data_IF_653405391401
#
_entry.id   IF_653405391401
#
_cell.length_a   1.000
_cell.length_b   1.000
_cell.length_c   1.000
_cell.angle_alpha   90.00
_cell.angle_beta   90.00
_cell.angle_gamma   90.00
#
_symmetry.space_group_name_H-M   'P 1'
#
loop_
_entity.id
_entity.type
_entity.pdbx_description
1 polymer ?
2 branched ?
3 branched ?
4 branched ?
5 non-polymer ?
6 water ?
#
# COMPACT_ATOMS: atom_id res chain seq x y z
N UNK A 4 -17.54 7.65 -11.19
CA UNK A 4 -17.33 8.83 -10.31
C UNK A 4 -16.94 10.05 -11.16
N UNK A 5 -17.15 11.31 -10.72
CA UNK A 5 -17.66 11.79 -9.40
C UNK A 5 -16.54 12.18 -8.42
N UNK A 6 -16.90 12.43 -7.16
CA UNK A 6 -15.94 12.94 -6.17
C UNK A 6 -15.06 11.86 -5.58
N UNK A 7 -15.40 11.45 -4.36
CA UNK A 7 -14.75 10.33 -3.66
C UNK A 7 -14.93 9.02 -4.44
N UNK A 8 -13.83 8.43 -4.97
CA UNK A 8 -13.97 7.17 -5.71
C UNK A 8 -14.47 5.99 -4.88
N UNK A 9 -14.47 6.13 -3.56
CA UNK A 9 -14.98 5.09 -2.68
C UNK A 9 -16.50 5.20 -2.43
N UNK A 10 -17.09 6.31 -2.87
CA UNK A 10 -18.54 6.52 -2.74
C UNK A 10 -19.31 5.78 -3.84
N UNK A 11 -20.31 4.99 -3.43
CA UNK A 11 -21.23 4.38 -4.38
C UNK A 11 -20.72 3.08 -5.01
N UNK A 12 -19.76 2.46 -4.35
CA UNK A 12 -19.20 1.18 -4.77
C UNK A 12 -18.86 0.33 -3.54
N UNK A 13 -18.80 -0.97 -3.73
CA UNK A 13 -18.23 -1.88 -2.77
C UNK A 13 -16.81 -2.15 -3.22
N UNK A 14 -15.92 -2.44 -2.29
CA UNK A 14 -14.57 -2.85 -2.66
C UNK A 14 -14.50 -4.38 -2.82
N UNK A 15 -13.94 -4.82 -3.95
CA UNK A 15 -13.74 -6.25 -4.20
C UNK A 15 -12.71 -6.88 -3.26
N UNK A 16 -13.09 -7.98 -2.63
CA UNK A 16 -12.14 -8.77 -1.84
C UNK A 16 -11.60 -9.87 -2.75
N UNK A 17 -10.33 -9.77 -3.13
CA UNK A 17 -9.82 -10.65 -4.19
C UNK A 17 -9.71 -12.13 -3.82
N UNK A 18 -9.80 -12.98 -4.83
CA UNK A 18 -9.81 -14.43 -4.66
C UNK A 18 -8.46 -14.97 -4.19
N UNK A 19 -7.39 -14.26 -4.52
CA UNK A 19 -6.07 -14.74 -4.21
C UNK A 19 -5.78 -14.65 -2.72
N UNK A 20 -6.19 -13.55 -2.09
CA UNK A 20 -6.04 -13.41 -0.64
C UNK A 20 -6.95 -14.42 0.09
N UNK A 21 -8.21 -14.53 -0.32
CA UNK A 21 -9.10 -15.53 0.29
C UNK A 21 -8.55 -16.97 0.15
N UNK A 22 -8.02 -17.31 -1.04
CA UNK A 22 -7.44 -18.64 -1.28
C UNK A 22 -6.26 -18.92 -0.36
N UNK A 23 -5.35 -17.94 -0.24
CA UNK A 23 -4.24 -18.04 0.72
C UNK A 23 -4.75 -18.38 2.12
N UNK A 24 -5.74 -17.63 2.59
CA UNK A 24 -6.28 -17.82 3.92
C UNK A 24 -6.91 -19.22 4.08
N UNK A 25 -7.71 -19.63 3.11
CA UNK A 25 -8.37 -20.94 3.18
C UNK A 25 -7.40 -22.10 2.94
N UNK A 26 -6.53 -21.96 1.94
CA UNK A 26 -5.57 -23.02 1.57
C UNK A 26 -4.41 -23.16 2.57
N UNK A 27 -3.92 -22.04 3.10
CA UNK A 27 -2.70 -22.05 3.93
C UNK A 27 -2.87 -21.73 5.41
N UNK A 28 -3.94 -21.03 5.79
CA UNK A 28 -4.10 -20.62 7.19
C UNK A 28 -5.06 -21.47 8.02
N UNK A 29 -6.29 -21.60 7.50
CA UNK A 29 -7.39 -22.33 8.15
C UNK A 29 -7.04 -23.75 8.61
N UNK A 30 -6.35 -24.54 7.73
CA UNK A 30 -6.02 -25.90 8.18
C UNK A 30 -5.18 -25.96 9.47
N UNK A 31 -4.33 -24.96 9.68
CA UNK A 31 -3.48 -24.87 10.87
C UNK A 31 -4.14 -24.26 12.11
N UNK A 32 -5.36 -23.76 11.98
CA UNK A 32 -6.00 -23.04 13.09
C UNK A 32 -7.03 -23.85 13.86
N UNK A 33 -7.27 -23.40 15.10
CA UNK A 33 -8.35 -23.91 15.93
C UNK A 33 -9.70 -23.64 15.24
N UNK A 34 -10.79 -24.31 15.69
CA UNK A 34 -12.13 -23.99 15.18
C UNK A 34 -12.53 -22.51 15.32
N UNK A 35 -12.22 -21.88 16.45
CA UNK A 35 -12.57 -20.47 16.69
C UNK A 35 -11.74 -19.48 15.85
N UNK A 36 -10.45 -19.77 15.69
CA UNK A 36 -9.58 -18.92 14.88
C UNK A 36 -9.74 -19.15 13.39
N UNK A 37 -10.22 -20.33 13.01
CA UNK A 37 -10.58 -20.62 11.63
C UNK A 37 -11.81 -19.80 11.24
N UNK A 38 -12.74 -19.66 12.18
CA UNK A 38 -13.95 -18.85 11.99
C UNK A 38 -13.61 -17.38 11.74
N UNK A 39 -12.78 -16.82 12.62
CA UNK A 39 -12.34 -15.43 12.51
C UNK A 39 -11.55 -15.20 11.20
N UNK A 40 -10.74 -16.18 10.81
CA UNK A 40 -9.98 -16.13 9.56
C UNK A 40 -10.87 -16.15 8.31
N UNK A 41 -12.01 -16.85 8.40
CA UNK A 41 -13.00 -16.85 7.33
C UNK A 41 -13.63 -15.47 7.14
N UNK A 42 -13.84 -14.73 8.23
CA UNK A 42 -14.36 -13.37 8.14
C UNK A 42 -13.33 -12.42 7.51
N UNK A 43 -12.05 -12.66 7.80
CA UNK A 43 -10.97 -11.79 7.30
C UNK A 43 -10.69 -12.03 5.81
N UNK A 44 -10.86 -13.27 5.37
CA UNK A 44 -10.69 -13.63 3.97
C UNK A 44 -11.68 -12.87 3.08
N UNK A 45 -12.71 -12.30 3.70
CA UNK A 45 -13.76 -11.57 2.99
C UNK A 45 -13.60 -10.05 3.07
N UNK A 46 -12.67 -9.58 3.91
CA UNK A 46 -12.43 -8.13 4.05
C UNK A 46 -11.53 -7.70 2.88
N UNK A 47 -11.98 -6.71 2.10
CA UNK A 47 -11.25 -6.36 0.88
C UNK A 47 -9.92 -5.67 1.14
N UNK A 48 -8.86 -6.28 0.63
CA UNK A 48 -7.54 -5.70 0.71
C UNK A 48 -7.04 -5.52 -0.73
N UNK A 49 -6.14 -4.55 -0.92
CA UNK A 49 -5.60 -4.26 -2.23
C UNK A 49 -4.84 -5.46 -2.79
N UNK A 50 -4.95 -5.67 -4.10
CA UNK A 50 -4.22 -6.74 -4.77
C UNK A 50 -2.99 -6.14 -5.42
N UNK A 51 -1.83 -6.68 -5.11
CA UNK A 51 -0.58 -6.07 -5.54
C UNK A 51 -0.07 -6.63 -6.86
N UNK A 52 0.22 -5.75 -7.79
CA UNK A 52 0.85 -6.15 -9.03
C UNK A 52 2.36 -6.04 -8.82
N UNK A 53 2.90 -6.99 -8.07
CA UNK A 53 4.31 -6.93 -7.62
C UNK A 53 5.28 -7.58 -8.59
N UNK A 54 4.74 -8.26 -9.61
CA UNK A 54 5.56 -8.90 -10.63
C UNK A 54 4.85 -8.70 -11.96
N UNK A 55 5.63 -8.64 -13.03
CA UNK A 55 5.07 -8.43 -14.34
C UNK A 55 4.09 -9.55 -14.72
N UNK A 56 4.39 -10.78 -14.29
CA UNK A 56 3.52 -11.92 -14.56
C UNK A 56 2.07 -11.71 -14.09
N UNK A 57 1.88 -10.89 -13.06
CA UNK A 57 0.55 -10.67 -12.48
C UNK A 57 -0.42 -9.96 -13.43
N UNK A 58 0.11 -9.16 -14.37
CA UNK A 58 -0.72 -8.28 -15.20
C UNK A 58 -1.73 -9.05 -16.07
N UNK A 59 -1.23 -10.03 -16.82
CA UNK A 59 -2.07 -10.87 -17.68
C UNK A 59 -2.50 -12.19 -17.01
N UNK A 60 -2.36 -12.27 -15.69
CA UNK A 60 -2.86 -13.43 -14.96
C UNK A 60 -3.81 -12.97 -13.84
N UNK A 61 -3.25 -12.61 -12.69
CA UNK A 61 -4.06 -12.25 -11.52
C UNK A 61 -4.86 -10.93 -11.70
N UNK A 62 -4.26 -9.94 -12.33
CA UNK A 62 -4.89 -8.63 -12.58
C UNK A 62 -6.09 -8.75 -13.54
N UNK A 63 -5.86 -9.29 -14.73
CA UNK A 63 -6.95 -9.50 -15.68
C UNK A 63 -7.99 -10.49 -15.15
N UNK A 64 -7.52 -11.48 -14.39
CA UNK A 64 -8.41 -12.46 -13.74
C UNK A 64 -9.39 -11.79 -12.79
N UNK A 65 -8.85 -10.95 -11.91
CA UNK A 65 -9.65 -10.19 -10.95
C UNK A 65 -10.62 -9.22 -11.64
N UNK A 66 -10.15 -8.51 -12.66
CA UNK A 66 -11.03 -7.62 -13.41
C UNK A 66 -12.23 -8.38 -14.01
N UNK A 67 -11.95 -9.53 -14.59
CA UNK A 67 -13.02 -10.39 -15.14
C UNK A 67 -13.98 -10.86 -14.04
N UNK A 68 -13.44 -11.26 -12.88
CA UNK A 68 -14.28 -11.66 -11.75
C UNK A 68 -15.19 -10.53 -11.27
N UNK A 69 -14.67 -9.31 -11.28
CA UNK A 69 -15.45 -8.16 -10.84
C UNK A 69 -16.58 -7.85 -11.83
N UNK A 70 -16.27 -7.90 -13.12
CA UNK A 70 -17.28 -7.68 -14.14
C UNK A 70 -18.41 -8.70 -13.99
N UNK A 71 -18.05 -9.97 -13.81
CA UNK A 71 -19.02 -11.03 -13.60
C UNK A 71 -19.92 -10.77 -12.38
N UNK A 72 -19.33 -10.38 -11.25
CA UNK A 72 -20.09 -10.06 -10.05
C UNK A 72 -21.02 -8.87 -10.26
N UNK A 73 -20.56 -7.86 -10.98
CA UNK A 73 -21.37 -6.67 -11.23
C UNK A 73 -22.49 -6.94 -12.25
N UNK A 74 -22.18 -7.80 -13.22
CA UNK A 74 -23.16 -8.17 -14.22
C UNK A 74 -24.28 -8.97 -13.56
N UNK A 75 -23.91 -9.78 -12.56
CA UNK A 75 -24.89 -10.56 -11.80
C UNK A 75 -25.77 -9.67 -10.90
N UNK A 76 -25.41 -8.40 -10.80
CA UNK A 76 -26.28 -7.41 -10.14
C UNK A 76 -25.77 -6.85 -8.82
N UNK A 77 -24.45 -6.93 -8.59
CA UNK A 77 -23.87 -6.41 -7.34
C UNK A 77 -24.37 -4.99 -7.11
N UNK A 78 -24.81 -4.70 -5.88
CA UNK A 78 -25.37 -3.40 -5.55
C UNK A 78 -25.00 -3.06 -4.11
N UNK A 79 -24.14 -2.03 -3.91
CA UNK A 79 -23.47 -1.22 -4.93
C UNK A 79 -22.53 -2.07 -5.79
N UNK A 80 -22.23 -1.62 -7.02
CA UNK A 80 -21.29 -2.38 -7.86
C UNK A 80 -19.91 -2.47 -7.19
N UNK A 81 -19.14 -3.49 -7.55
CA UNK A 81 -17.79 -3.67 -6.99
C UNK A 81 -16.78 -2.80 -7.72
N UNK A 82 -15.82 -2.26 -6.97
CA UNK A 82 -14.67 -1.56 -7.54
C UNK A 82 -13.42 -2.38 -7.27
N UNK A 83 -12.49 -2.41 -8.21
CA UNK A 83 -11.20 -3.08 -7.98
C UNK A 83 -10.22 -2.20 -7.26
N UNK A 84 -9.39 -2.80 -6.41
CA UNK A 84 -8.33 -2.11 -5.69
C UNK A 84 -7.01 -2.81 -5.93
N UNK A 85 -6.06 -2.11 -6.53
CA UNK A 85 -4.76 -2.70 -6.88
C UNK A 85 -3.58 -1.79 -6.52
N UNK A 86 -2.42 -2.40 -6.33
CA UNK A 86 -1.18 -1.66 -6.09
C UNK A 86 -0.23 -1.87 -7.27
N UNK A 87 0.23 -0.76 -7.85
CA UNK A 87 1.28 -0.82 -8.87
C UNK A 87 2.59 -0.78 -8.09
N UNK A 88 3.34 -1.87 -8.16
CA UNK A 88 4.53 -2.06 -7.34
C UNK A 88 5.63 -2.87 -8.05
N UNK A 89 6.21 -2.31 -9.10
CA UNK A 89 7.26 -3.03 -9.82
C UNK A 89 8.30 -2.13 -10.45
N UNK A 90 8.59 -0.99 -9.82
CA UNK A 90 9.65 -0.12 -10.34
C UNK A 90 10.96 -0.88 -10.45
N UNK A 91 11.79 -0.55 -11.47
CA UNK A 91 13.12 -1.17 -11.47
C UNK A 91 13.94 -0.57 -10.32
N UNK A 92 14.86 -1.36 -9.77
CA UNK A 92 15.59 -0.99 -8.54
C UNK A 92 14.59 -0.61 -7.43
N UNK A 93 13.57 -1.45 -7.28
CA UNK A 93 12.52 -1.28 -6.28
C UNK A 93 13.09 -1.34 -4.86
N UNK A 94 12.40 -0.71 -3.91
CA UNK A 94 12.70 -0.82 -2.47
C UNK A 94 14.15 -0.40 -2.19
N UNK A 95 14.50 0.81 -2.65
CA UNK A 95 15.90 1.17 -2.84
C UNK A 95 16.73 1.30 -1.54
N UNK A 96 16.04 1.54 -0.42
CA UNK A 96 16.69 1.72 0.88
C UNK A 96 16.75 0.44 1.71
N UNK A 97 16.29 -0.66 1.12
CA UNK A 97 16.19 -1.92 1.85
C UNK A 97 16.52 -3.09 0.94
N UNK A 98 16.56 -4.29 1.52
CA UNK A 98 16.88 -5.50 0.78
C UNK A 98 15.68 -6.39 0.54
N UNK A 99 14.70 -6.32 1.45
CA UNK A 99 13.66 -7.34 1.60
C UNK A 99 12.72 -7.47 0.42
N UNK A 100 12.44 -6.34 -0.24
CA UNK A 100 11.48 -6.31 -1.35
C UNK A 100 12.09 -5.88 -2.68
N UNK A 101 13.39 -6.10 -2.85
CA UNK A 101 14.01 -5.91 -4.15
C UNK A 101 13.17 -6.64 -5.19
N UNK A 102 12.98 -6.00 -6.34
CA UNK A 102 12.11 -6.50 -7.38
C UNK A 102 12.83 -7.21 -8.50
N UNK A 103 12.06 -7.62 -9.50
CA UNK A 103 12.56 -8.46 -10.60
C UNK A 103 13.42 -7.70 -11.59
N UNK A 104 13.18 -6.40 -11.70
CA UNK A 104 13.85 -5.58 -12.68
C UNK A 104 14.89 -4.63 -12.09
N UNK A 105 15.95 -4.39 -12.86
CA UNK A 105 16.98 -3.46 -12.44
C UNK A 105 17.18 -2.43 -13.54
N UNK A 106 17.51 -1.20 -13.13
CA UNK A 106 17.72 -0.11 -14.08
C UNK A 106 18.85 -0.49 -15.06
N UNK A 107 19.90 -1.12 -14.54
CA UNK A 107 21.07 -1.51 -15.35
C UNK A 107 20.69 -2.45 -16.48
N UNK A 108 19.66 -3.26 -16.26
CA UNK A 108 19.25 -4.27 -17.23
C UNK A 108 17.88 -3.98 -17.85
N UNK A 109 17.80 -2.82 -18.51
CA UNK A 109 16.61 -2.43 -19.25
C UNK A 109 15.34 -2.29 -18.40
N UNK A 110 15.50 -2.00 -17.10
CA UNK A 110 14.36 -1.96 -16.18
C UNK A 110 13.32 -0.91 -16.51
N UNK A 111 13.79 0.27 -16.92
CA UNK A 111 12.90 1.38 -17.26
C UNK A 111 11.99 1.04 -18.44
N UNK A 112 12.55 0.44 -19.48
CA UNK A 112 11.71 0.05 -20.61
C UNK A 112 10.73 -1.05 -20.23
N UNK A 113 11.20 -2.02 -19.43
CA UNK A 113 10.34 -3.09 -18.94
C UNK A 113 9.13 -2.54 -18.21
N UNK A 114 9.38 -1.53 -17.36
CA UNK A 114 8.34 -0.86 -16.60
C UNK A 114 7.36 -0.08 -17.48
N UNK A 115 7.87 0.61 -18.49
CA UNK A 115 7.00 1.33 -19.41
C UNK A 115 6.00 0.41 -20.14
N UNK A 116 6.47 -0.77 -20.55
CA UNK A 116 5.60 -1.74 -21.20
C UNK A 116 4.59 -2.32 -20.22
N UNK A 117 5.05 -2.55 -18.99
CA UNK A 117 4.20 -3.05 -17.89
C UNK A 117 3.04 -2.06 -17.67
N UNK A 118 3.39 -0.80 -17.52
CA UNK A 118 2.39 0.28 -17.47
C UNK A 118 1.49 0.32 -18.70
N UNK A 119 2.08 0.20 -19.90
CA UNK A 119 1.34 0.24 -21.15
C UNK A 119 0.25 -0.84 -21.18
N UNK A 120 0.64 -2.04 -20.75
CA UNK A 120 -0.26 -3.19 -20.76
C UNK A 120 -1.34 -3.01 -19.70
N UNK A 121 -0.94 -2.54 -18.52
CA UNK A 121 -1.96 -2.19 -17.50
C UNK A 121 -2.99 -1.21 -18.09
N UNK A 122 -2.52 -0.16 -18.76
CA UNK A 122 -3.40 0.82 -19.41
C UNK A 122 -4.41 0.14 -20.36
N UNK A 123 -3.92 -0.79 -21.18
CA UNK A 123 -4.76 -1.53 -22.12
C UNK A 123 -5.88 -2.28 -21.39
N UNK A 124 -5.53 -2.98 -20.32
CA UNK A 124 -6.51 -3.74 -19.54
C UNK A 124 -7.52 -2.85 -18.84
N UNK A 125 -7.08 -1.69 -18.35
CA UNK A 125 -7.99 -0.72 -17.77
C UNK A 125 -8.98 -0.18 -18.81
N UNK A 126 -8.50 0.03 -20.03
CA UNK A 126 -9.36 0.48 -21.12
C UNK A 126 -10.36 -0.62 -21.44
N UNK A 127 -9.88 -1.87 -21.51
CA UNK A 127 -10.74 -3.03 -21.77
C UNK A 127 -11.80 -3.21 -20.69
N UNK A 128 -11.42 -2.87 -19.46
CA UNK A 128 -12.31 -2.93 -18.31
C UNK A 128 -12.73 -1.55 -17.79
N UNK A 129 -13.06 -0.64 -18.70
CA UNK A 129 -13.49 0.71 -18.33
C UNK A 129 -14.83 0.75 -17.60
N UNK A 130 -15.54 -0.38 -17.62
CA UNK A 130 -16.80 -0.54 -16.88
C UNK A 130 -16.60 -0.77 -15.38
N UNK A 131 -15.35 -1.02 -14.99
CA UNK A 131 -14.99 -1.34 -13.61
C UNK A 131 -14.21 -0.17 -12.99
N UNK A 132 -14.83 0.53 -12.04
CA UNK A 132 -14.13 1.58 -11.31
C UNK A 132 -12.92 0.94 -10.64
N UNK A 133 -11.76 1.53 -10.85
CA UNK A 133 -10.52 0.91 -10.42
C UNK A 133 -9.74 1.93 -9.60
N UNK A 134 -9.31 1.52 -8.41
CA UNK A 134 -8.57 2.40 -7.49
C UNK A 134 -7.16 1.85 -7.38
N UNK A 135 -6.17 2.71 -7.60
CA UNK A 135 -4.78 2.29 -7.62
C UNK A 135 -3.97 3.07 -6.60
N UNK A 136 -3.11 2.34 -5.89
CA UNK A 136 -2.03 2.96 -5.12
C UNK A 136 -0.77 2.82 -5.96
N UNK A 137 -0.10 3.94 -6.18
CA UNK A 137 1.06 3.93 -7.05
C UNK A 137 2.36 3.83 -6.24
N UNK A 138 3.05 2.71 -6.41
CA UNK A 138 4.45 2.48 -5.98
C UNK A 138 4.81 2.83 -4.53
N UNK A 139 4.29 2.05 -3.57
CA UNK A 139 4.63 2.27 -2.16
C UNK A 139 6.14 2.42 -1.96
N UNK A 140 6.49 3.39 -1.11
CA UNK A 140 7.88 3.65 -0.67
C UNK A 140 8.74 4.49 -1.60
N UNK A 141 8.42 4.49 -2.90
CA UNK A 141 9.28 5.06 -3.93
C UNK A 141 9.61 6.53 -3.71
N UNK A 142 8.57 7.39 -3.71
CA UNK A 142 8.81 8.82 -3.55
C UNK A 142 9.23 9.20 -2.13
N UNK A 143 8.77 8.46 -1.13
CA UNK A 143 9.20 8.74 0.24
C UNK A 143 10.70 8.51 0.38
N UNK A 144 11.21 7.43 -0.25
CA UNK A 144 12.64 7.18 -0.35
C UNK A 144 13.36 8.33 -1.04
N UNK A 145 12.75 8.92 -2.07
CA UNK A 145 13.34 10.08 -2.75
C UNK A 145 13.48 11.30 -1.84
N UNK A 146 12.56 11.46 -0.89
CA UNK A 146 12.63 12.56 0.07
C UNK A 146 13.75 12.37 1.12
N UNK A 147 13.82 11.18 1.72
CA UNK A 147 14.67 10.97 2.89
C UNK A 147 15.96 10.19 2.67
N UNK A 148 16.03 9.43 1.57
CA UNK A 148 17.11 8.46 1.38
C UNK A 148 18.02 8.71 0.20
N UNK A 149 18.13 9.96 -0.24
CA UNK A 149 19.12 10.30 -1.28
C UNK A 149 20.57 10.02 -0.87
N UNK A 150 20.84 9.86 0.43
CA UNK A 150 22.18 9.45 0.87
C UNK A 150 22.49 7.99 0.60
N UNK A 151 21.45 7.20 0.27
CA UNK A 151 21.60 5.77 -0.01
C UNK A 151 21.85 5.58 -1.50
N UNK A 152 22.97 4.97 -1.83
CA UNK A 152 23.45 4.87 -3.23
C UNK A 152 22.39 4.32 -4.19
N UNK A 153 21.75 3.21 -3.83
CA UNK A 153 20.74 2.61 -4.70
C UNK A 153 19.59 3.58 -4.97
N UNK A 154 19.19 4.34 -3.95
CA UNK A 154 18.15 5.36 -4.14
C UNK A 154 18.58 6.53 -5.02
N UNK A 155 19.72 7.15 -4.72
CA UNK A 155 20.14 8.31 -5.49
C UNK A 155 20.35 7.91 -6.94
N UNK A 156 20.93 6.74 -7.16
CA UNK A 156 21.15 6.24 -8.52
C UNK A 156 19.82 6.01 -9.26
N UNK A 157 18.80 5.57 -8.54
CA UNK A 157 17.49 5.30 -9.15
C UNK A 157 16.61 6.55 -9.30
N UNK A 158 17.01 7.64 -8.66
CA UNK A 158 16.14 8.81 -8.48
C UNK A 158 15.54 9.36 -9.78
N UNK A 159 16.37 9.66 -10.77
CA UNK A 159 15.87 10.20 -12.03
C UNK A 159 14.92 9.24 -12.75
N UNK A 160 15.24 7.94 -12.71
CA UNK A 160 14.37 6.88 -13.26
C UNK A 160 13.01 6.84 -12.52
N UNK A 161 13.04 6.83 -11.19
CA UNK A 161 11.81 6.83 -10.40
C UNK A 161 10.89 7.98 -10.84
N UNK A 162 11.46 9.18 -10.95
CA UNK A 162 10.66 10.35 -11.27
C UNK A 162 10.09 10.28 -12.70
N UNK A 163 10.91 9.87 -13.66
CA UNK A 163 10.43 9.74 -15.03
C UNK A 163 9.31 8.70 -15.10
N UNK A 164 9.52 7.56 -14.46
CA UNK A 164 8.54 6.46 -14.54
C UNK A 164 7.26 6.74 -13.78
N UNK A 165 7.38 7.49 -12.68
CA UNK A 165 6.19 7.89 -11.93
C UNK A 165 5.30 8.80 -12.76
N UNK A 166 5.90 9.83 -13.36
CA UNK A 166 5.16 10.68 -14.28
C UNK A 166 4.51 9.83 -15.38
N UNK A 167 5.29 8.89 -15.94
CA UNK A 167 4.79 8.02 -17.00
C UNK A 167 3.52 7.25 -16.58
N UNK A 168 3.60 6.58 -15.43
CA UNK A 168 2.45 5.86 -14.85
C UNK A 168 1.24 6.78 -14.63
N UNK A 169 1.45 7.95 -14.03
CA UNK A 169 0.34 8.86 -13.76
C UNK A 169 -0.34 9.33 -15.04
N UNK A 170 0.45 9.59 -16.08
CA UNK A 170 -0.12 9.99 -17.37
C UNK A 170 -0.83 8.83 -18.08
N UNK A 171 -0.18 7.68 -18.12
CA UNK A 171 -0.72 6.53 -18.84
C UNK A 171 -1.98 5.91 -18.22
N UNK A 172 -2.07 5.94 -16.90
CA UNK A 172 -3.19 5.33 -16.20
C UNK A 172 -4.30 6.34 -15.84
N UNK A 173 -4.14 7.56 -16.36
CA UNK A 173 -5.11 8.62 -16.18
C UNK A 173 -6.32 8.42 -17.10
N UNK A 174 -7.29 7.66 -16.59
CA UNK A 174 -8.50 7.31 -17.34
C UNK A 174 -9.70 7.61 -16.44
N UNK A 175 -10.86 7.98 -17.03
CA UNK A 175 -12.00 8.48 -16.26
C UNK A 175 -12.51 7.54 -15.17
N UNK A 176 -12.35 6.22 -15.37
CA UNK A 176 -12.87 5.23 -14.41
C UNK A 176 -11.84 4.86 -13.33
N UNK A 177 -10.70 5.54 -13.34
CA UNK A 177 -9.58 5.20 -12.47
C UNK A 177 -9.38 6.34 -11.47
N UNK A 178 -9.12 5.97 -10.21
CA UNK A 178 -8.53 6.89 -9.25
C UNK A 178 -7.15 6.42 -8.81
N UNK A 179 -6.18 7.32 -8.82
CA UNK A 179 -4.85 6.99 -8.34
C UNK A 179 -4.52 7.76 -7.06
N UNK A 180 -3.87 7.07 -6.12
CA UNK A 180 -3.28 7.71 -4.95
C UNK A 180 -1.80 7.38 -4.99
N UNK A 181 -0.97 8.42 -5.00
CA UNK A 181 0.46 8.23 -4.94
C UNK A 181 0.83 7.86 -3.52
N UNK A 182 1.66 6.84 -3.35
CA UNK A 182 2.10 6.51 -2.00
C UNK A 182 2.89 7.67 -1.39
N UNK A 183 2.64 7.94 -0.12
CA UNK A 183 3.27 9.05 0.57
C UNK A 183 3.75 8.69 1.97
N UNK A 184 4.31 7.48 2.09
CA UNK A 184 4.89 7.02 3.34
C UNK A 184 3.91 7.10 4.50
N UNK A 185 4.37 7.63 5.62
CA UNK A 185 3.56 7.71 6.85
C UNK A 185 4.09 8.78 7.79
N UNK A 186 3.38 9.00 8.91
CA UNK A 186 3.69 10.08 9.85
C UNK A 186 5.10 9.96 10.39
N UNK A 187 5.54 8.73 10.61
CA UNK A 187 6.87 8.48 11.10
C UNK A 187 7.94 8.50 10.03
N UNK A 188 7.53 8.75 8.78
CA UNK A 188 8.49 8.83 7.68
C UNK A 188 8.53 10.28 7.17
N UNK A 189 7.46 10.67 6.48
CA UNK A 189 7.39 11.99 5.87
C UNK A 189 6.72 13.06 6.77
N UNK A 190 6.13 12.62 7.88
CA UNK A 190 5.45 13.51 8.83
C UNK A 190 6.37 14.32 9.73
N UNK A 191 7.63 13.89 9.81
CA UNK A 191 8.65 14.63 10.54
C UNK A 191 8.75 16.04 9.96
N UNK A 192 8.79 17.06 10.83
CA UNK A 192 8.82 18.43 10.31
C UNK A 192 9.95 18.71 9.32
N UNK A 193 11.11 18.06 9.47
CA UNK A 193 12.21 18.27 8.51
C UNK A 193 11.98 17.63 7.12
N UNK A 194 11.03 16.68 7.04
CA UNK A 194 10.75 15.95 5.79
C UNK A 194 9.50 16.43 5.05
N UNK A 195 8.62 17.12 5.76
CA UNK A 195 7.31 17.43 5.22
C UNK A 195 7.37 18.49 4.10
N UNK A 196 8.25 19.49 4.25
CA UNK A 196 8.39 20.50 3.19
C UNK A 196 9.02 19.94 1.91
N UNK A 197 10.14 19.19 2.01
CA UNK A 197 10.64 18.67 0.72
C UNK A 197 9.68 17.67 0.09
N UNK A 198 8.97 16.90 0.91
CA UNK A 198 7.93 16.00 0.41
C UNK A 198 6.87 16.76 -0.38
N UNK A 199 6.39 17.88 0.18
CA UNK A 199 5.35 18.68 -0.47
C UNK A 199 5.80 19.17 -1.83
N UNK A 200 7.04 19.65 -1.94
CA UNK A 200 7.55 20.09 -3.25
C UNK A 200 7.67 18.93 -4.24
N UNK A 201 8.17 17.78 -3.79
CA UNK A 201 8.39 16.65 -4.68
C UNK A 201 7.07 16.14 -5.23
N UNK A 202 6.09 15.94 -4.36
CA UNK A 202 4.78 15.46 -4.79
C UNK A 202 4.07 16.47 -5.68
N UNK A 203 4.08 17.74 -5.28
CA UNK A 203 3.47 18.79 -6.11
C UNK A 203 4.15 18.91 -7.47
N UNK A 204 5.48 18.73 -7.53
CA UNK A 204 6.21 18.81 -8.81
C UNK A 204 5.94 17.62 -9.73
N UNK A 205 5.95 16.42 -9.19
CA UNK A 205 5.53 15.23 -9.95
C UNK A 205 4.10 15.41 -10.47
N UNK A 206 3.21 15.90 -9.62
CA UNK A 206 1.81 16.11 -10.03
C UNK A 206 1.72 17.10 -11.19
N UNK A 207 2.43 18.23 -11.08
CA UNK A 207 2.35 19.22 -12.13
C UNK A 207 3.04 18.74 -13.42
N UNK A 208 4.16 18.04 -13.29
CA UNK A 208 4.89 17.54 -14.47
C UNK A 208 4.15 16.43 -15.20
N UNK A 209 3.24 15.76 -14.49
CA UNK A 209 2.33 14.79 -15.07
C UNK A 209 1.10 15.45 -15.69
N UNK A 210 1.02 16.77 -15.60
CA UNK A 210 -0.09 17.52 -16.21
C UNK A 210 -1.35 17.55 -15.37
N UNK A 211 -1.19 17.43 -14.05
CA UNK A 211 -2.32 17.45 -13.12
C UNK A 211 -3.42 16.46 -13.53
N UNK A 212 -3.08 15.17 -13.69
CA UNK A 212 -4.08 14.23 -14.22
C UNK A 212 -5.33 14.15 -13.35
N UNK A 213 -6.49 14.24 -13.98
CA UNK A 213 -7.79 14.17 -13.29
C UNK A 213 -7.94 12.93 -12.41
N UNK A 214 -7.37 11.80 -12.86
CA UNK A 214 -7.43 10.54 -12.13
C UNK A 214 -6.63 10.53 -10.85
N UNK A 215 -5.68 11.47 -10.70
CA UNK A 215 -4.88 11.53 -9.46
C UNK A 215 -5.69 12.23 -8.37
N UNK A 216 -6.17 11.43 -7.43
CA UNK A 216 -7.10 11.87 -6.40
C UNK A 216 -6.33 12.40 -5.20
N UNK A 217 -5.12 11.87 -4.99
CA UNK A 217 -4.32 12.27 -3.86
C UNK A 217 -3.25 11.26 -3.47
N UNK A 218 -3.13 11.02 -2.18
CA UNK A 218 -2.02 10.25 -1.64
C UNK A 218 -2.49 9.12 -0.73
N UNK A 219 -1.73 8.03 -0.70
CA UNK A 219 -1.95 6.97 0.29
C UNK A 219 -0.94 7.12 1.42
N UNK A 220 -1.35 6.86 2.66
CA UNK A 220 -0.42 6.84 3.79
C UNK A 220 -0.53 5.55 4.60
N UNK A 221 0.49 5.27 5.41
CA UNK A 221 0.52 4.10 6.29
C UNK A 221 0.58 2.75 5.58
N UNK A 222 0.85 2.74 4.27
CA UNK A 222 0.90 1.50 3.50
C UNK A 222 1.98 0.56 4.03
N UNK A 223 1.57 -0.68 4.32
CA UNK A 223 2.43 -1.66 4.97
C UNK A 223 3.03 -1.17 6.28
N UNK A 224 2.40 -0.16 6.87
CA UNK A 224 2.86 0.33 8.16
C UNK A 224 1.76 0.25 9.23
N UNK A 225 1.97 0.90 10.36
CA UNK A 225 1.23 0.50 11.57
C UNK A 225 0.70 1.63 12.42
N UNK A 226 0.91 2.86 11.98
CA UNK A 226 0.52 4.00 12.82
C UNK A 226 -0.97 4.09 13.12
N UNK A 227 -1.28 4.67 14.27
CA UNK A 227 -2.65 5.03 14.59
C UNK A 227 -3.17 6.04 13.57
N UNK A 228 -4.47 5.99 13.29
CA UNK A 228 -5.12 7.10 12.61
C UNK A 228 -5.12 8.29 13.58
N UNK A 229 -5.83 8.14 14.70
CA UNK A 229 -5.93 9.20 15.70
C UNK A 229 -5.86 8.59 17.09
N UNK A 230 -4.88 9.03 17.85
CA UNK A 230 -4.65 8.53 19.20
C UNK A 230 -4.43 9.74 20.11
N UNK A 231 -4.92 9.67 21.35
CA UNK A 231 -4.71 10.74 22.31
C UNK A 231 -3.27 10.83 22.77
N UNK A 232 -2.70 9.67 23.12
CA UNK A 232 -1.38 9.60 23.70
C UNK A 232 -0.34 9.18 22.65
N UNK A 233 0.63 10.05 22.35
CA UNK A 233 1.72 9.70 21.43
C UNK A 233 2.53 8.52 21.96
N UNK A 234 2.61 7.41 21.18
CA UNK A 234 3.48 6.30 21.58
C UNK A 234 4.91 6.77 21.82
N UNK A 235 5.58 6.16 22.80
CA UNK A 235 6.94 6.57 23.18
C UNK A 235 7.90 6.63 21.99
N UNK A 236 7.80 5.63 21.10
CA UNK A 236 8.65 5.56 19.88
C UNK A 236 8.42 6.71 18.89
N UNK A 237 7.34 7.48 19.06
CA UNK A 237 7.06 8.61 18.15
C UNK A 237 7.73 9.93 18.53
N UNK A 238 8.16 10.04 19.78
CA UNK A 238 8.79 11.26 20.29
C UNK A 238 10.13 11.54 19.59
N UNK A 239 10.42 12.82 19.29
CA UNK A 239 9.68 14.05 19.52
C UNK A 239 8.86 14.56 18.33
N UNK A 240 8.34 13.66 17.51
CA UNK A 240 7.56 14.06 16.32
C UNK A 240 6.15 14.51 16.69
N UNK A 241 5.83 15.80 16.44
CA UNK A 241 4.50 16.36 16.70
C UNK A 241 3.43 15.68 15.84
N UNK A 242 3.85 15.16 14.68
CA UNK A 242 2.96 14.38 13.83
C UNK A 242 3.12 12.89 14.15
N UNK A 243 2.51 12.50 15.27
CA UNK A 243 2.72 11.17 15.84
C UNK A 243 1.71 10.13 15.38
N UNK A 244 0.68 10.57 14.66
CA UNK A 244 -0.28 9.66 14.04
C UNK A 244 -0.63 10.16 12.64
N UNK A 245 -1.37 9.35 11.88
CA UNK A 245 -1.66 9.69 10.48
C UNK A 245 -2.53 10.93 10.36
N UNK A 246 -3.42 11.14 11.33
CA UNK A 246 -4.27 12.33 11.32
C UNK A 246 -3.43 13.60 11.39
N UNK A 247 -2.46 13.63 12.30
CA UNK A 247 -1.60 14.81 12.47
C UNK A 247 -0.77 15.04 11.20
N UNK A 248 -0.27 13.95 10.64
CA UNK A 248 0.56 14.00 9.43
C UNK A 248 -0.21 14.61 8.26
N UNK A 249 -1.36 14.01 7.96
CA UNK A 249 -2.19 14.44 6.85
C UNK A 249 -2.72 15.88 6.98
N UNK A 250 -3.16 16.27 8.17
CA UNK A 250 -3.57 17.65 8.41
C UNK A 250 -2.45 18.69 8.26
N UNK A 251 -1.23 18.32 8.61
CA UNK A 251 -0.08 19.20 8.41
C UNK A 251 0.35 19.23 6.93
N UNK A 252 0.17 18.09 6.27
CA UNK A 252 0.73 17.88 4.92
C UNK A 252 -0.15 18.51 3.84
N UNK A 253 -1.46 18.28 3.94
CA UNK A 253 -2.41 18.73 2.93
C UNK A 253 -2.30 20.23 2.55
N UNK A 254 -2.24 21.17 3.53
CA UNK A 254 -2.15 22.58 3.12
C UNK A 254 -0.85 22.92 2.37
N UNK A 255 0.25 22.25 2.71
CA UNK A 255 1.53 22.47 2.04
C UNK A 255 1.49 22.03 0.60
N UNK A 256 0.86 20.88 0.37
CA UNK A 256 0.64 20.37 -0.97
C UNK A 256 -0.30 21.30 -1.75
N UNK A 257 -1.37 21.74 -1.07
CA UNK A 257 -2.36 22.63 -1.66
C UNK A 257 -1.76 23.96 -2.08
N UNK A 258 -0.85 24.48 -1.27
CA UNK A 258 -0.10 25.71 -1.56
C UNK A 258 0.75 25.60 -2.82
N UNK A 259 1.04 24.36 -3.22
CA UNK A 259 1.83 24.12 -4.43
C UNK A 259 1.02 23.47 -5.55
N UNK A 260 -0.30 23.55 -5.44
CA UNK A 260 -1.20 23.25 -6.54
C UNK A 260 -1.75 21.85 -6.60
N UNK A 261 -1.46 21.05 -5.57
CA UNK A 261 -1.94 19.67 -5.51
C UNK A 261 -2.92 19.57 -4.33
N UNK A 262 -4.21 19.61 -4.64
CA UNK A 262 -5.25 19.54 -3.62
C UNK A 262 -5.63 18.09 -3.38
N UNK A 263 -4.84 17.44 -2.53
CA UNK A 263 -4.90 15.99 -2.34
C UNK A 263 -5.95 15.53 -1.33
N UNK A 264 -6.63 14.45 -1.67
CA UNK A 264 -7.35 13.63 -0.69
C UNK A 264 -6.48 12.45 -0.32
N UNK A 265 -6.86 11.73 0.73
CA UNK A 265 -6.00 10.67 1.25
C UNK A 265 -6.75 9.36 1.51
N UNK A 266 -6.03 8.26 1.38
CA UNK A 266 -6.47 7.00 1.95
C UNK A 266 -5.40 6.54 2.95
N UNK A 267 -5.84 5.87 4.01
CA UNK A 267 -4.96 5.42 5.08
C UNK A 267 -5.13 3.92 5.25
N UNK A 268 -4.00 3.21 5.26
CA UNK A 268 -3.96 1.76 5.44
C UNK A 268 -4.14 1.40 6.91
N UNK A 269 -5.24 0.70 7.21
CA UNK A 269 -5.59 0.33 8.58
C UNK A 269 -5.54 -1.19 8.80
N UNK A 270 -4.93 -1.91 7.86
CA UNK A 270 -4.86 -3.36 7.92
C UNK A 270 -3.99 -3.97 9.01
N UNK A 271 -3.08 -3.19 9.57
CA UNK A 271 -2.17 -3.71 10.62
C UNK A 271 -1.96 -2.74 11.78
N UNK A 272 -2.92 -1.82 11.96
CA UNK A 272 -2.80 -0.78 12.99
C UNK A 272 -3.85 -0.83 14.10
N UNK A 273 -4.51 -1.97 14.26
CA UNK A 273 -5.60 -2.09 15.22
C UNK A 273 -5.16 -2.03 16.67
N UNK A 274 -3.93 -2.48 16.94
CA UNK A 274 -3.39 -2.46 18.29
C UNK A 274 -2.37 -1.35 18.47
N UNK A 275 -2.70 -0.41 19.36
CA UNK A 275 -1.87 0.75 19.69
C UNK A 275 -1.62 0.85 21.20
N UNK A 276 -0.35 1.08 21.61
CA UNK A 276 0.84 1.10 20.77
C UNK A 276 1.12 -0.28 20.21
N UNK A 277 1.92 -0.33 19.15
CA UNK A 277 2.38 -1.59 18.56
C UNK A 277 3.53 -2.12 19.41
N UNK A 278 4.13 -3.22 18.96
CA UNK A 278 5.30 -3.79 19.63
C UNK A 278 6.62 -3.21 19.19
N UNK A 279 6.57 -2.12 18.41
CA UNK A 279 7.79 -1.45 17.93
C UNK A 279 8.60 -0.88 19.08
N UNK A 280 9.91 -1.11 19.01
CA UNK A 280 10.84 -0.53 19.99
C UNK A 280 11.39 0.79 19.50
N UNK A 281 11.54 0.93 18.18
CA UNK A 281 11.84 2.23 17.57
C UNK A 281 10.90 2.42 16.40
N UNK A 282 10.62 3.68 16.05
CA UNK A 282 9.62 4.00 15.03
C UNK A 282 10.00 3.49 13.64
N UNK A 283 11.30 3.50 13.34
CA UNK A 283 11.80 3.09 12.03
C UNK A 283 11.78 1.60 11.77
N UNK A 284 11.30 0.82 12.74
CA UNK A 284 11.19 -0.64 12.58
C UNK A 284 9.87 -0.99 11.88
N UNK A 285 9.99 -1.47 10.64
CA UNK A 285 8.86 -1.65 9.74
C UNK A 285 8.55 -3.12 9.43
N UNK A 286 9.49 -4.02 9.74
CA UNK A 286 9.38 -5.38 9.23
C UNK A 286 8.64 -6.33 10.16
N UNK A 287 7.53 -6.87 9.67
CA UNK A 287 6.81 -7.93 10.39
C UNK A 287 6.69 -7.60 11.88
N UNK A 288 6.18 -6.40 12.17
CA UNK A 288 6.19 -5.86 13.53
C UNK A 288 5.33 -6.67 14.52
N UNK A 289 5.92 -7.03 15.65
CA UNK A 289 5.24 -7.79 16.69
C UNK A 289 4.14 -6.95 17.35
N UNK A 290 3.18 -7.62 17.98
CA UNK A 290 2.11 -6.94 18.71
C UNK A 290 1.20 -6.04 17.89
N UNK A 291 0.85 -6.46 16.68
CA UNK A 291 -0.07 -5.72 15.82
C UNK A 291 -1.36 -6.50 15.56
N UNK A 292 -2.43 -5.78 15.24
CA UNK A 292 -3.70 -6.41 14.88
C UNK A 292 -4.32 -5.80 13.64
N UNK A 293 -5.21 -6.57 12.99
CA UNK A 293 -6.08 -6.03 11.96
C UNK A 293 -6.81 -4.83 12.56
N UNK A 294 -6.93 -3.76 11.80
CA UNK A 294 -7.56 -2.54 12.31
C UNK A 294 -8.92 -2.30 11.70
N UNK A 295 -9.32 -1.02 11.72
CA UNK A 295 -10.60 -0.58 11.16
C UNK A 295 -10.84 -1.19 9.78
N UNK A 296 -12.00 -1.83 9.63
CA UNK A 296 -12.39 -2.41 8.35
C UNK A 296 -12.53 -1.32 7.28
N UNK A 297 -12.20 -1.64 6.02
CA UNK A 297 -12.27 -0.61 4.97
C UNK A 297 -13.63 0.05 4.83
N UNK A 298 -13.63 1.37 4.77
CA UNK A 298 -14.85 2.16 4.72
C UNK A 298 -14.59 3.54 4.17
N UNK A 299 -15.59 4.10 3.49
CA UNK A 299 -15.58 5.50 3.07
C UNK A 299 -16.10 6.42 4.18
N UNK A 300 -16.62 5.83 5.25
CA UNK A 300 -17.15 6.59 6.40
C UNK A 300 -16.04 6.93 7.39
N UNK A 301 -15.23 7.93 7.05
CA UNK A 301 -14.04 8.23 7.82
C UNK A 301 -14.29 9.34 8.81
N UNK A 302 -15.29 10.17 8.54
CA UNK A 302 -15.62 11.33 9.36
C UNK A 302 -14.59 12.44 9.29
N UNK A 303 -13.69 12.37 8.32
CA UNK A 303 -12.65 13.38 8.16
C UNK A 303 -12.59 13.89 6.73
N UNK A 304 -12.59 15.21 6.61
CA UNK A 304 -12.67 15.89 5.32
C UNK A 304 -11.58 15.50 4.30
N UNK A 305 -10.40 15.14 4.77
CA UNK A 305 -9.27 14.84 3.87
C UNK A 305 -9.16 13.37 3.48
N UNK A 306 -9.84 12.50 4.23
CA UNK A 306 -9.68 11.06 4.05
C UNK A 306 -10.88 10.45 3.30
N UNK A 307 -10.61 9.96 2.09
CA UNK A 307 -11.63 9.33 1.26
C UNK A 307 -12.09 8.02 1.88
N UNK A 308 -11.12 7.30 2.45
CA UNK A 308 -11.38 5.97 2.97
C UNK A 308 -10.23 5.48 3.84
N UNK A 309 -10.59 4.69 4.84
CA UNK A 309 -9.68 3.77 5.48
C UNK A 309 -9.70 2.49 4.65
N UNK A 310 -8.52 1.94 4.37
CA UNK A 310 -8.38 0.77 3.48
C UNK A 310 -7.39 -0.25 4.05
N UNK A 311 -7.41 -1.47 3.54
CA UNK A 311 -6.36 -2.44 3.84
C UNK A 311 -5.50 -2.59 2.59
N UNK A 312 -4.33 -1.96 2.58
CA UNK A 312 -3.48 -2.01 1.39
C UNK A 312 -2.53 -3.21 1.47
N UNK A 313 -1.68 -3.22 2.51
CA UNK A 313 -0.82 -4.38 2.79
C UNK A 313 -1.71 -5.53 3.27
N UNK A 314 -1.66 -6.67 2.56
CA UNK A 314 -2.50 -7.79 3.02
C UNK A 314 -1.87 -8.48 4.24
N UNK A 315 -2.53 -8.38 5.39
CA UNK A 315 -2.05 -8.99 6.63
C UNK A 315 -1.84 -10.48 6.50
N UNK A 316 -0.64 -10.94 6.86
CA UNK A 316 -0.25 -12.33 6.75
C UNK A 316 0.79 -12.57 5.66
N UNK A 317 0.90 -11.63 4.72
CA UNK A 317 1.97 -11.70 3.73
C UNK A 317 3.17 -10.98 4.33
N UNK A 318 4.31 -11.66 4.29
CA UNK A 318 5.54 -11.21 4.95
C UNK A 318 6.09 -9.92 4.34
N UNK A 319 6.79 -9.15 5.16
CA UNK A 319 7.49 -7.94 4.73
C UNK A 319 8.93 -8.27 4.35
N UNK A 320 9.36 -9.47 4.67
CA UNK A 320 10.75 -9.83 4.42
C UNK A 320 11.16 -11.06 5.17
N UNK A 321 12.08 -11.80 4.57
CA UNK A 321 12.62 -13.02 5.17
C UNK A 321 13.52 -12.70 6.37
N UNK A 322 13.52 -13.58 7.36
CA UNK A 322 14.45 -13.48 8.49
C UNK A 322 15.65 -14.40 8.31
N UNK A 323 15.70 -15.11 7.17
CA UNK A 323 16.82 -15.97 6.84
C UNK A 323 18.07 -15.15 6.51
N UNK A 324 19.03 -15.15 7.44
CA UNK A 324 20.23 -14.31 7.29
C UNK A 324 21.10 -14.66 6.08
N UNK A 325 20.91 -15.86 5.50
CA UNK A 325 21.71 -16.27 4.35
C UNK A 325 21.04 -15.94 3.02
N UNK A 326 19.80 -15.46 3.08
CA UNK A 326 19.04 -15.17 1.87
C UNK A 326 19.51 -13.87 1.23
N UNK A 327 19.45 -13.82 -0.11
CA UNK A 327 19.88 -12.65 -0.89
C UNK A 327 19.14 -11.37 -0.47
N UNK A 328 17.84 -11.51 -0.22
CA UNK A 328 17.01 -10.37 0.18
C UNK A 328 16.95 -10.18 1.70
N UNK A 329 17.93 -10.71 2.44
CA UNK A 329 17.89 -10.51 3.88
C UNK A 329 18.14 -9.05 4.27
N UNK A 330 17.26 -8.53 5.12
CA UNK A 330 17.38 -7.18 5.62
C UNK A 330 17.34 -7.25 7.13
N UNK A 331 18.36 -6.67 7.76
CA UNK A 331 18.51 -6.76 9.23
C UNK A 331 17.28 -6.32 10.01
N UNK A 332 16.46 -5.44 9.41
CA UNK A 332 15.23 -5.00 10.07
C UNK A 332 14.28 -6.15 10.31
N UNK A 333 14.35 -7.17 9.46
CA UNK A 333 13.47 -8.32 9.61
C UNK A 333 14.00 -9.34 10.64
N UNK A 334 15.14 -9.02 11.24
CA UNK A 334 15.74 -9.90 12.26
C UNK A 334 15.79 -9.28 13.64
N UNK A 335 15.10 -8.15 13.82
CA UNK A 335 15.14 -7.41 15.08
C UNK A 335 14.17 -8.01 16.09
N UNK A 336 14.33 -7.63 17.35
CA UNK A 336 13.57 -8.23 18.44
C UNK A 336 12.07 -7.92 18.38
N UNK A 337 11.70 -6.84 17.69
CA UNK A 337 10.28 -6.50 17.51
C UNK A 337 9.74 -6.92 16.14
N UNK A 338 10.54 -7.71 15.41
CA UNK A 338 10.10 -8.37 14.19
C UNK A 338 9.73 -9.84 14.48
N UNK A 339 8.60 -10.31 13.96
CA UNK A 339 8.22 -11.72 14.15
C UNK A 339 9.08 -12.63 13.27
N UNK A 340 9.70 -13.62 13.92
CA UNK A 340 10.65 -14.54 13.28
C UNK A 340 10.42 -15.99 13.79
N UNK A 341 10.79 -17.00 12.97
CA UNK A 341 11.29 -16.88 11.60
C UNK A 341 10.20 -16.38 10.65
N UNK A 342 10.62 -15.67 9.60
CA UNK A 342 9.70 -15.10 8.60
C UNK A 342 10.10 -15.50 7.19
N UNK A 343 9.11 -15.69 6.29
CA UNK A 343 9.44 -16.09 4.93
C UNK A 343 9.75 -14.87 4.05
N UNK A 344 10.18 -15.11 2.82
CA UNK A 344 10.36 -14.04 1.82
C UNK A 344 9.17 -13.07 1.78
N UNK A 345 9.48 -11.80 1.52
CA UNK A 345 8.45 -10.77 1.38
C UNK A 345 7.38 -11.24 0.40
N UNK A 346 6.13 -11.03 0.75
CA UNK A 346 5.01 -11.44 -0.09
C UNK A 346 4.49 -12.85 0.17
N UNK A 347 5.38 -13.73 0.62
CA UNK A 347 5.02 -15.12 0.96
C UNK A 347 4.18 -15.19 2.22
N UNK A 348 3.30 -16.20 2.28
CA UNK A 348 2.40 -16.34 3.42
C UNK A 348 3.16 -16.60 4.71
N UNK A 349 2.73 -15.96 5.78
CA UNK A 349 3.47 -15.96 7.04
C UNK A 349 2.46 -16.28 8.14
N UNK A 350 2.21 -17.59 8.31
CA UNK A 350 1.14 -18.06 9.22
C UNK A 350 1.17 -17.45 10.62
N UNK A 351 2.31 -17.53 11.29
CA UNK A 351 2.42 -17.02 12.65
C UNK A 351 2.01 -15.54 12.74
N UNK A 352 2.35 -14.77 11.71
CA UNK A 352 1.97 -13.36 11.67
C UNK A 352 0.47 -13.17 11.47
N UNK A 353 -0.09 -13.93 10.53
CA UNK A 353 -1.52 -13.93 10.29
C UNK A 353 -2.27 -14.19 11.60
N UNK A 354 -1.82 -15.20 12.33
CA UNK A 354 -2.41 -15.56 13.62
C UNK A 354 -2.42 -14.38 14.61
N UNK A 355 -1.26 -13.74 14.76
CA UNK A 355 -1.09 -12.52 15.58
C UNK A 355 -2.11 -11.45 15.23
N UNK A 356 -2.28 -11.17 13.94
CA UNK A 356 -3.20 -10.15 13.48
C UNK A 356 -4.66 -10.47 13.83
N UNK A 357 -5.03 -11.75 13.72
CA UNK A 357 -6.36 -12.24 14.11
C UNK A 357 -6.62 -12.04 15.60
N UNK A 358 -5.68 -12.49 16.42
CA UNK A 358 -5.81 -12.42 17.88
C UNK A 358 -5.91 -10.96 18.33
N UNK A 359 -5.11 -10.10 17.71
CA UNK A 359 -5.00 -8.70 18.11
C UNK A 359 -5.99 -7.77 17.40
N UNK A 360 -6.81 -8.33 16.52
CA UNK A 360 -7.78 -7.56 15.74
C UNK A 360 -8.54 -6.58 16.61
N UNK A 361 -8.72 -5.36 16.10
CA UNK A 361 -9.40 -4.31 16.84
C UNK A 361 -9.94 -3.25 15.91
N UNK A 362 -11.28 -3.19 15.74
CA UNK A 362 -12.34 -4.01 16.36
C UNK A 362 -12.17 -5.53 16.19
N UNK A 363 -12.68 -6.32 17.17
CA UNK A 363 -12.57 -7.79 17.11
C UNK A 363 -13.30 -8.38 15.92
X LIG B 1 5.64 -8.69 -19.05
X LIG B 1 6.74 -9.17 -19.97
X LIG B 1 6.29 -9.22 -21.42
X LIG B 1 4.90 -9.85 -21.58
X LIG B 1 3.92 -9.29 -20.55
X LIG B 1 2.56 -9.98 -20.56
X LIG B 1 9.11 -8.68 -19.63
X LIG B 1 10.17 -7.62 -19.53
X LIG B 1 7.87 -8.26 -19.86
X LIG B 1 7.21 -9.93 -22.21
X LIG B 1 4.49 -9.51 -22.87
X LIG B 1 4.46 -9.46 -19.26
X LIG B 1 1.67 -9.20 -19.78
X LIG B 1 9.40 -9.86 -19.50
X LIG B 2 4.32 -10.70 -23.66
X LIG B 2 3.65 -10.34 -24.96
X LIG B 2 3.09 -11.66 -25.49
X LIG B 2 4.27 -12.61 -25.76
X LIG B 2 5.26 -12.69 -24.57
X LIG B 2 6.58 -13.28 -25.00
X LIG B 2 1.54 -9.20 -24.22
X LIG B 2 0.85 -7.87 -24.22
X LIG B 2 2.73 -9.22 -24.82
X LIG B 2 2.32 -11.43 -26.65
X LIG B 2 3.81 -13.92 -26.04
X LIG B 2 5.50 -11.41 -23.97
X LIG B 2 6.97 -14.25 -24.05
X LIG B 2 0.99 -10.17 -23.70
X LIG C 1 6.20 -7.50 -1.01
X LIG C 1 5.29 -7.88 -2.20
X LIG C 1 3.90 -8.21 -1.68
X LIG C 1 3.35 -7.03 -0.88
X LIG C 1 2.00 -7.34 -0.26
X LIG C 1 5.57 -6.34 -0.24
X LIG C 1 6.34 -6.09 0.93
X LIG C 1 7.50 -7.13 -1.48
X LIG C 1 5.84 -9.04 -2.83
X LIG C 1 3.04 -8.60 -2.75
X LIG C 1 4.25 -6.71 0.19
X LIG C 1 2.19 -8.38 0.71
X LIG C 2 1.37 -10.21 -3.41
X LIG C 2 1.04 -11.69 -3.49
X LIG C 2 2.15 -12.45 -4.20
X LIG C 2 3.55 -12.13 -3.69
X LIG C 2 4.46 -12.37 -4.90
X LIG C 2 2.70 -10.00 -2.70
X LIG C 2 0.38 -9.52 -2.65
X LIG C 2 -0.13 -11.87 -4.29
X LIG C 2 1.95 -13.87 -4.07
X LIG C 2 3.75 -10.76 -3.31
X LIG C 2 5.68 -12.96 -4.50
X LIG D 1 15.25 11.55 14.46
X LIG D 1 15.20 10.67 13.22
X LIG D 1 14.39 11.31 12.08
X LIG D 1 14.71 12.79 11.90
X LIG D 1 13.73 13.49 10.98
X LIG D 1 15.69 12.95 14.05
X LIG D 1 15.76 13.79 15.20
X LIG D 1 16.20 11.00 15.37
X LIG D 1 14.66 9.41 13.60
X LIG D 1 14.70 10.65 10.85
X LIG D 1 14.69 13.45 13.17
X LIG D 1 14.30 14.74 10.58
X LIG D 2 13.83 9.59 8.85
X LIG D 2 12.71 8.71 8.30
X LIG D 2 12.47 7.53 9.22
X LIG D 2 12.26 8.03 10.66
X LIG D 2 11.92 6.96 11.70
X LIG D 2 13.60 9.91 10.32
X LIG D 2 13.93 10.78 8.07
X LIG D 2 13.09 8.24 6.99
X LIG D 2 11.32 6.83 8.75
X LIG D 2 13.46 8.71 11.07
X LIG D 2 13.05 6.09 11.87
X LIG D 3 10.21 4.80 8.29
X LIG D 3 10.26 3.43 7.63
X LIG D 3 11.11 3.44 6.35
X LIG D 3 12.45 4.16 6.56
X LIG D 3 13.26 4.27 5.27
X LIG D 3 11.58 5.48 8.37
X LIG D 3 9.67 4.67 9.61
X LIG D 3 8.91 2.98 7.38
X LIG D 3 11.40 2.10 5.96
X LIG D 3 12.22 5.48 7.08
X LIG D 3 14.60 4.70 5.57
X LIG D 4 11.36 0.40 4.26
X LIG D 4 10.41 -0.24 3.23
X LIG D 4 9.07 -0.53 3.89
X LIG D 4 8.46 0.74 4.46
X LIG D 4 7.16 0.47 5.20
X LIG D 4 10.66 1.63 4.86
X LIG D 4 12.59 0.78 3.65
X LIG D 4 10.94 -1.48 2.71
X LIG D 4 8.19 -1.11 2.91
X LIG D 4 9.39 1.30 5.40
X LIG D 4 6.68 1.68 5.81
X LIG E 1 8.36 -3.29 2.55
#
# INVERSE_FOLDING_TARGET
TASYNGNPFSGVQLWANTYYSSEVHTLAIPSLSPELAAKAAKVAEVPSFQWLDRNVTVDTLFSGTLAEIRAANQRGANPPYAGIFVVYDLPDRDCAAAASNGEWSIANNGANNYKRYIDRIRELLIQYSDIRTILVIEPDSLANMVTNMNVQKCSNAASTYKELTVYALKQLNLPHVAMYMDAGHAGWLGWPANIQPAAELFAQIYRDAGRPAAVRGLATNVANYNAWSIASPPSYTSPNPNYDEKHYIEAFAPLLRNQGFDAKFIVDTGRNGKQPTGQLEWGHWCNVKGTGFGVRPTANTGHELVDAFVWVKPGGESDGTSDTSAARYDYHCGLSDALTPAPEAGQWFQAYFEQLLINANPPF
NAG C1 C2 C3 C4 C5 C6 C7 C8 N2 O3 O4 O5 O6 O7
NAG C1 C2 C3 C4 C5 C6 C7 C8 N2 O3 O4 O5 O6 O7
BGC C2 C3 C4 C5 C6 C1 O1 O2 O3 O4 O5 O6
BGC C2 C3 C4 C5 C6 C1 O2 O3 O4 O5 O6
BGC C2 C3 C4 C5 C6 C1 O1 O2 O3 O4 O5 O6
BGC C2 C3 C4 C5 C6 C1 O2 O3 O4 O5 O6
BGC C2 C3 C4 C5 C6 C1 O2 O3 O4 O5 O6
BGC C2 C3 C4 C5 C6 C1 O2 O3 O4 O5 O6
LI LI
#
